data_IF_121680764693
#
_entry.id   IF_121680764693
#
_cell.length_a   1.000
_cell.length_b   1.000
_cell.length_c   1.000
_cell.angle_alpha   90.00
_cell.angle_beta   90.00
_cell.angle_gamma   90.00
#
_symmetry.space_group_name_H-M   'P 1'
#
loop_
_entity.id
_entity.type
_entity.pdbx_description
1 polymer ?
#
# COMPACT_ATOMS: atom_id res chain seq x y z
N UNK A 1 1.51 -11.07 22.81
CA UNK A 1 1.10 -10.38 21.61
C UNK A 1 2.56 -9.87 21.25
N UNK A 2 2.55 -10.44 19.87
CA UNK A 2 3.74 -9.88 19.05
C UNK A 2 4.17 -8.30 18.34
N UNK A 3 4.52 -7.75 18.99
CA UNK A 3 4.69 -6.38 18.77
C UNK A 3 5.53 -6.09 17.72
N UNK A 4 5.62 -4.58 17.15
CA UNK A 4 6.53 -4.33 16.29
C UNK A 4 8.30 -4.65 16.22
N UNK A 5 8.60 -4.60 17.61
CA UNK A 5 9.51 -5.72 17.63
C UNK A 5 9.80 -7.08 17.58
N UNK A 6 9.19 -7.48 17.51
CA UNK A 6 9.03 -9.39 17.69
C UNK A 6 9.71 -9.60 16.26
N UNK A 7 11.00 -10.26 16.19
CA UNK A 7 11.68 -10.84 15.67
C UNK A 7 11.34 -11.43 14.41
N UNK A 8 9.90 -11.93 14.50
CA UNK A 8 9.54 -12.54 13.26
C UNK A 8 8.61 -11.97 12.57
N UNK A 9 8.33 -10.41 12.88
CA UNK A 9 7.68 -9.06 12.26
C UNK A 9 8.61 -8.53 11.65
N UNK A 10 9.97 -8.24 12.24
CA UNK A 10 11.34 -7.51 11.48
C UNK A 10 11.71 -8.33 10.46
N UNK A 11 11.63 -10.08 11.07
CA UNK A 11 12.43 -11.22 9.84
C UNK A 11 11.58 -10.71 8.31
N UNK A 12 10.29 -10.94 8.71
CA UNK A 12 9.04 -10.61 7.76
C UNK A 12 9.13 -9.54 6.62
N UNK A 13 9.18 -8.83 7.61
CA UNK A 13 9.84 -7.23 6.80
C UNK A 13 10.59 -7.53 6.04
N UNK A 14 12.05 -7.38 6.57
CA UNK A 14 13.21 -7.88 6.12
C UNK A 14 13.48 -8.45 4.57
N UNK A 15 12.29 -9.74 4.99
CA UNK A 15 12.43 -10.77 3.68
C UNK A 15 11.71 -10.12 3.02
N UNK A 16 10.97 -9.21 2.80
CA UNK A 16 9.62 -8.46 2.22
C UNK A 16 10.57 -7.64 1.32
N UNK A 17 11.24 -6.64 2.01
CA UNK A 17 12.51 -5.93 1.09
C UNK A 17 13.30 -6.87 0.71
N UNK A 18 14.08 -7.64 0.70
CA UNK A 18 14.77 -8.20 -0.10
C UNK A 18 14.24 -9.30 -1.08
N UNK A 19 13.51 -9.89 -1.04
CA UNK A 19 12.44 -10.29 -2.43
C UNK A 19 11.89 -9.13 -3.43
N UNK A 20 11.22 -7.67 -2.90
CA UNK A 20 11.09 -6.75 -4.01
C UNK A 20 12.35 -6.30 -4.39
N UNK A 21 13.50 -6.11 -4.12
CA UNK A 21 14.83 -5.71 -4.59
C UNK A 21 15.26 -7.02 -5.74
N UNK A 22 15.39 -8.02 -4.84
CA UNK A 22 15.79 -9.19 -6.00
C UNK A 22 14.50 -9.12 -7.50
N UNK A 23 13.14 -9.20 -7.15
CA UNK A 23 12.17 -9.10 -7.99
C UNK A 23 12.58 -7.58 -9.53
N UNK A 24 13.12 -6.81 -8.48
CA UNK A 24 13.43 -5.75 -9.64
C UNK A 24 14.54 -6.01 -10.47
N UNK A 25 16.17 -6.09 -9.40
CA UNK A 25 17.01 -7.11 -10.00
C UNK A 25 17.14 -7.97 -11.53
N UNK A 26 16.30 -9.04 -11.13
CA UNK A 26 15.91 -10.39 -12.15
C UNK A 26 14.84 -9.26 -13.38
N UNK A 27 13.78 -8.66 -13.10
CA UNK A 27 13.10 -8.10 -13.62
C UNK A 27 14.46 -7.08 -14.68
N UNK A 28 15.34 -6.36 -14.35
CA UNK A 28 16.03 -5.71 -14.75
C UNK A 28 16.89 -6.03 -15.53
N UNK A 29 17.48 -7.75 -15.40
CA UNK A 29 18.37 -8.06 -15.89
C UNK A 29 17.71 -9.26 -17.25
N UNK A 30 16.15 -9.33 -17.53
CA UNK A 30 15.79 -10.34 -18.30
C UNK A 30 15.67 -9.53 -19.56
N UNK A 31 15.57 -10.54 -20.57
CA UNK A 31 15.91 -10.00 -21.88
C UNK A 31 14.00 -9.59 -22.30
N UNK A 32 12.88 -10.21 -21.72
CA UNK A 32 11.82 -9.61 -21.81
C UNK A 32 10.69 -9.55 -20.44
N UNK A 33 11.21 -8.73 -20.27
CA UNK A 33 10.46 -7.93 -18.92
C UNK A 33 8.66 -7.70 -19.05
N UNK A 34 8.11 -8.35 -17.82
CA UNK A 34 6.36 -8.13 -17.86
C UNK A 34 6.35 -6.94 -17.23
N UNK A 35 6.92 -6.28 -16.54
CA UNK A 35 7.35 -4.59 -16.60
C UNK A 35 8.67 -4.23 -16.25
N UNK A 36 8.73 -3.31 -17.17
CA UNK A 36 10.12 -2.97 -17.32
C UNK A 36 10.18 -1.57 -16.46
N UNK A 37 11.01 -1.78 -14.84
CA UNK A 37 11.62 -1.29 -14.14
C UNK A 37 12.41 0.14 -14.51
N UNK A 38 12.74 0.09 -15.65
CA UNK A 38 13.09 1.54 -16.39
C UNK A 38 11.75 2.32 -16.19
N UNK A 39 11.26 2.45 -16.27
CA UNK A 39 9.37 3.19 -16.47
C UNK A 39 9.79 4.09 -15.63
N UNK A 40 9.86 3.44 -14.37
CA UNK A 40 10.09 4.45 -12.73
C UNK A 40 10.91 5.20 -13.08
N UNK A 41 12.07 5.09 -14.08
CA UNK A 41 13.16 6.40 -13.89
C UNK A 41 12.76 7.67 -14.67
N UNK A 42 11.52 7.09 -15.66
CA UNK A 42 11.17 8.92 -15.92
C UNK A 42 10.15 9.03 -15.08
N UNK A 43 10.45 10.57 -14.69
CA UNK A 43 9.56 11.35 -13.85
C UNK A 43 8.08 11.63 -13.92
N UNK A 44 7.86 11.64 -15.44
CA UNK A 44 6.01 11.81 -15.35
C UNK A 44 5.21 10.24 -15.13
N UNK A 45 5.88 9.12 -15.33
CA UNK A 45 5.67 7.72 -15.06
C UNK A 45 5.45 7.41 -13.26
N UNK A 46 6.75 7.94 -12.80
CA UNK A 46 7.04 8.01 -11.59
C UNK A 46 6.10 8.54 -10.51
N UNK A 47 5.66 9.84 -11.23
CA UNK A 47 4.80 10.85 -10.58
C UNK A 47 3.73 10.06 -10.50
N UNK A 48 2.97 9.30 -12.09
CA UNK A 48 1.66 9.02 -12.20
C UNK A 48 1.51 8.18 -11.12
N UNK A 49 2.47 7.34 -11.09
CA UNK A 49 2.68 5.93 -9.94
C UNK A 49 2.14 6.49 -8.27
N UNK A 50 3.21 7.58 -8.22
CA UNK A 50 3.67 7.96 -6.83
C UNK A 50 1.72 8.59 -6.69
N UNK A 51 1.49 9.19 -7.62
CA UNK A 51 -0.07 9.76 -7.13
C UNK A 51 -1.05 8.87 -7.18
N UNK A 52 -1.27 8.09 -7.85
CA UNK A 52 -1.80 6.80 -8.22
C UNK A 52 -2.08 5.75 -6.68
N UNK A 53 -0.77 6.17 -6.00
CA UNK A 53 -0.60 5.13 -4.80
C UNK A 53 -0.95 6.50 -3.24
N UNK A 54 -1.05 7.58 -3.94
CA UNK A 54 -1.77 8.08 -2.62
C UNK A 54 -2.93 8.70 -2.70
N UNK A 55 -3.64 8.15 -4.03
CA UNK A 55 -4.98 8.29 -4.26
C UNK A 55 -5.21 7.06 -3.34
N UNK A 56 -4.97 6.10 -3.17
CA UNK A 56 -5.31 4.57 -2.61
C UNK A 56 -5.26 4.60 -0.88
N UNK A 57 -3.89 5.50 -0.96
CA UNK A 57 -3.90 5.59 0.57
C UNK A 57 -4.85 6.57 1.24
N UNK A 58 -4.84 7.73 0.39
CA UNK A 58 -5.91 8.88 1.22
C UNK A 58 -7.40 8.18 1.20
N UNK A 59 -7.50 7.33 0.26
CA UNK A 59 -9.08 6.55 -0.42
C UNK A 59 -9.44 5.93 1.03
N UNK A 60 -8.25 4.75 0.94
CA UNK A 60 -8.57 3.49 2.30
C UNK A 60 -8.88 4.58 3.53
N UNK A 61 -7.74 5.65 4.20
CA UNK A 61 -7.63 6.17 4.95
C UNK A 61 -8.96 7.03 5.25
N UNK A 62 -9.74 7.86 4.18
CA UNK A 62 -10.57 8.34 4.15
C UNK A 62 -12.00 7.42 4.62
N UNK A 63 -12.16 6.11 3.98
CA UNK A 63 -13.43 5.32 4.12
C UNK A 63 -13.31 4.80 5.94
N UNK A 64 -11.86 4.58 6.24
CA UNK A 64 -12.31 4.02 7.86
C UNK A 64 -12.23 5.58 8.37
N UNK A 65 -11.82 6.67 8.16
CA UNK A 65 -12.38 7.80 8.87
C UNK A 65 -13.73 8.25 8.87
N UNK A 66 -14.38 8.21 7.38
CA UNK A 66 -15.57 8.12 7.38
C UNK A 66 -16.70 7.16 8.07
N UNK A 67 -16.40 6.11 8.36
CA UNK A 67 -16.99 5.28 8.76
C UNK A 67 -17.09 5.98 10.40
N UNK A 68 -16.09 6.02 10.72
CA UNK A 68 -15.59 6.14 12.38
C UNK A 68 -16.26 7.53 12.45
N UNK A 69 -16.30 8.88 11.29
CA UNK A 69 -17.41 9.83 11.73
C UNK A 69 -18.75 9.54 11.62
N UNK A 70 -19.45 8.63 10.86
CA UNK A 70 -20.79 8.22 10.87
C UNK A 70 -20.91 7.56 12.51
N UNK A 71 -20.12 6.67 12.91
CA UNK A 71 -20.36 6.36 14.10
C UNK A 71 -20.60 6.85 15.32
N UNK A 72 -19.59 8.23 15.14
CA UNK A 72 -18.65 8.23 16.57
C UNK A 72 -19.52 10.31 16.44
N UNK A 73 -19.48 10.63 15.45
CA UNK A 73 -20.05 12.04 15.48
C UNK A 73 -21.29 12.14 15.11
N UNK A 74 -21.95 11.61 14.03
CA UNK A 74 -23.24 11.37 13.84
C UNK A 74 -24.06 10.30 14.80
N UNK A 75 -23.60 9.35 15.73
CA UNK A 75 -24.14 8.81 16.13
C UNK A 75 -25.45 7.64 15.25
N UNK A 76 -24.68 6.78 14.22
CA UNK A 76 -25.21 6.08 13.32
C UNK A 76 -25.10 4.57 14.23
N UNK A 77 -25.37 3.23 14.22
CA UNK A 77 -24.87 2.37 14.61
C UNK A 77 -24.06 1.70 13.48
N UNK A 78 -23.33 0.65 13.87
CA UNK A 78 -22.72 0.23 13.08
C UNK A 78 -23.35 -0.82 11.91
N UNK A 79 -24.89 -0.55 12.45
CA UNK A 79 -25.73 -1.44 11.00
C UNK A 79 -26.20 -0.47 10.36
N UNK A 80 -26.54 0.35 11.20
CA UNK A 80 -26.74 1.99 9.90
C UNK A 80 -25.50 2.55 8.76
N UNK A 81 -24.56 2.88 9.05
CA UNK A 81 -23.51 3.04 8.66
C UNK A 81 -23.36 2.14 7.61
N UNK A 82 -23.59 0.54 7.90
CA UNK A 82 -23.05 -0.52 6.89
C UNK A 82 -23.85 -0.29 5.69
N UNK A 83 -25.13 -0.15 6.14
CA UNK A 83 -26.26 0.47 4.64
C UNK A 83 -26.82 1.61 4.43
N UNK A 84 -26.57 2.61 5.09
CA UNK A 84 -26.34 4.23 4.07
C UNK A 84 -25.31 3.78 3.30
#
# INVERSE_FOLDING_TARGET
TRGWTDVVVLGCMGAGVVLAVLFALLQLRRTHPLLDVRLFRRADFATGAVGITFLFIANFGFFYVEMQFMQLVMGYSALETAFA
#
